data_IF_054032854217
#
_entry.id   IF_054032854217
#
_cell.length_a   1.000
_cell.length_b   1.000
_cell.length_c   1.000
_cell.angle_alpha   90.00
_cell.angle_beta   90.00
_cell.angle_gamma   90.00
#
_symmetry.space_group_name_H-M   'P 1'
#
loop_
_entity.id
_entity.type
_entity.pdbx_description
1 polymer ?
#
# COMPACT_ATOMS: atom_id res chain seq x y z
N UNK A 1 0.44 27.18 5.13
CA UNK A 1 1.35 26.09 5.60
C UNK A 1 0.69 25.28 5.07
N UNK A 2 1.33 24.74 4.19
CA UNK A 2 0.51 23.10 3.37
C UNK A 2 0.86 22.54 3.97
N UNK A 3 0.02 21.66 4.47
CA UNK A 3 0.30 20.32 5.36
C UNK A 3 0.36 19.53 4.76
N UNK A 4 1.87 19.10 4.12
CA UNK A 4 2.63 18.26 3.54
C UNK A 4 2.80 17.00 4.49
N UNK A 5 1.72 16.26 3.86
CA UNK A 5 1.13 14.96 4.53
C UNK A 5 1.49 13.56 3.90
N UNK A 6 2.30 13.64 3.05
CA UNK A 6 2.63 12.70 2.53
C UNK A 6 4.30 13.34 1.63
N UNK A 7 5.39 12.10 1.94
CA UNK A 7 6.60 12.72 0.95
C UNK A 7 6.30 13.09 -0.40
N UNK A 8 6.88 13.85 -1.29
CA UNK A 8 6.89 14.38 -2.65
C UNK A 8 6.77 12.65 -3.50
N UNK A 9 7.68 12.24 -2.78
CA UNK A 9 8.09 11.00 -4.03
C UNK A 9 7.37 9.64 -3.26
N UNK A 10 6.46 9.77 -2.33
CA UNK A 10 4.97 8.97 -2.18
C UNK A 10 4.05 8.99 -2.98
N UNK A 11 3.83 8.13 -3.86
CA UNK A 11 2.44 8.23 -4.91
C UNK A 11 1.68 7.30 -4.41
N UNK A 12 1.96 6.08 -3.85
CA UNK A 12 0.54 4.95 -3.61
C UNK A 12 0.61 4.69 -2.33
N UNK A 13 -0.61 4.40 -1.63
CA UNK A 13 -1.32 4.03 -0.55
C UNK A 13 -1.52 2.58 -0.76
N UNK A 14 -1.00 1.61 -0.36
CA UNK A 14 -1.76 0.15 -0.13
C UNK A 14 -2.19 0.15 1.76
N UNK A 15 -3.09 -0.78 1.33
CA UNK A 15 -4.20 -1.27 2.66
C UNK A 15 -4.03 -2.80 2.36
N UNK A 16 -3.35 -3.54 2.60
CA UNK A 16 -3.26 -5.32 2.48
C UNK A 16 -2.45 -5.84 3.86
N UNK A 17 -3.42 -7.44 3.61
CA UNK A 17 -2.85 -8.32 4.63
C UNK A 17 -2.13 -9.11 4.62
N UNK A 18 -1.31 -9.67 5.46
CA UNK A 18 -0.09 -10.25 5.75
C UNK A 18 -0.41 -11.63 5.62
N UNK A 19 0.18 -12.42 4.43
CA UNK A 19 0.08 -13.54 4.41
C UNK A 19 1.17 -14.91 4.62
N UNK A 20 1.88 -14.40 5.13
CA UNK A 20 3.33 -14.91 5.56
C UNK A 20 3.76 -14.49 6.60
N UNK A 21 4.29 -15.04 7.26
CA UNK A 21 5.07 -15.10 8.77
C UNK A 21 6.97 -14.42 8.37
N UNK A 22 6.92 -14.97 6.66
CA UNK A 22 8.35 -14.20 6.38
C UNK A 22 8.19 -12.61 5.41
N UNK A 23 7.28 -12.33 5.62
CA UNK A 23 6.54 -10.91 5.10
C UNK A 23 8.12 -10.10 6.25
N UNK A 24 8.55 -9.17 5.75
CA UNK A 24 9.37 -8.08 5.91
C UNK A 24 8.61 -6.96 6.81
N UNK A 25 6.88 -6.96 6.30
CA UNK A 25 5.93 -6.25 6.74
C UNK A 25 5.08 -6.48 7.59
N UNK A 26 5.05 -6.34 8.99
CA UNK A 26 4.20 -6.87 10.02
C UNK A 26 4.21 -8.53 10.27
N UNK A 27 3.51 -9.51 10.95
CA UNK A 27 2.88 -10.48 11.47
C UNK A 27 1.81 -10.80 10.32
N UNK A 28 2.07 -12.36 10.81
CA UNK A 28 0.57 -13.09 9.40
C UNK A 28 -0.48 -13.33 9.87
N UNK A 29 -1.53 -12.54 9.24
CA UNK A 29 -2.87 -12.25 9.75
C UNK A 29 -3.29 -10.80 9.52
N UNK A 30 -2.12 -9.66 9.66
CA UNK A 30 -2.15 -8.46 10.15
C UNK A 30 -3.17 -7.96 8.75
N UNK A 31 -3.34 -6.71 9.23
CA UNK A 31 -3.84 -5.76 8.25
C UNK A 31 -3.38 -4.44 7.94
N UNK A 32 -2.02 -3.95 7.35
CA UNK A 32 -1.27 -2.93 7.55
C UNK A 32 -1.79 -2.15 5.92
N UNK A 33 -1.52 -0.53 6.97
CA UNK A 33 -1.34 0.41 5.16
C UNK A 33 0.12 0.92 4.91
N UNK A 34 0.53 0.75 3.95
CA UNK A 34 1.74 1.56 3.92
C UNK A 34 1.43 2.59 2.53
N UNK A 35 2.59 3.79 2.82
CA UNK A 35 2.63 4.82 1.83
C UNK A 35 3.90 4.39 0.97
N UNK A 36 4.05 4.38 -0.13
CA UNK A 36 4.92 3.95 -0.71
C UNK A 36 5.36 4.96 -2.15
N UNK A 37 6.90 5.03 -2.35
CA UNK A 37 7.11 5.65 -3.70
C UNK A 37 7.09 4.36 -4.62
N UNK A 38 6.87 4.63 -5.90
CA UNK A 38 7.07 3.85 -7.38
C UNK A 38 7.84 2.26 -7.26
N UNK A 39 8.80 2.85 -6.65
CA UNK A 39 10.00 1.73 -6.43
C UNK A 39 9.75 0.95 -5.17
N UNK A 40 9.38 1.41 -4.09
CA UNK A 40 8.50 0.63 -3.04
C UNK A 40 7.37 -0.23 -3.41
N UNK A 41 6.17 0.51 -4.09
CA UNK A 41 4.95 -0.13 -4.85
C UNK A 41 5.71 -1.72 -5.85
N UNK A 42 6.58 -1.36 -6.25
CA UNK A 42 7.25 -2.60 -7.24
C UNK A 42 7.35 -3.47 -6.62
N UNK A 43 8.08 -2.85 -5.38
CA UNK A 43 8.99 -4.41 -4.77
C UNK A 43 7.65 -5.24 -4.14
N UNK A 44 6.68 -4.23 -3.55
CA UNK A 44 5.12 -5.04 -3.03
C UNK A 44 4.45 -5.49 -3.92
N UNK A 45 4.45 -5.17 -5.17
CA UNK A 45 4.57 -6.33 -6.42
C UNK A 45 5.02 -7.76 -6.17
N UNK A 46 6.32 -7.53 -6.13
CA UNK A 46 6.97 -8.92 -6.07
C UNK A 46 6.57 -9.94 -4.66
N UNK A 47 6.65 -9.03 -3.61
CA UNK A 47 6.31 -9.60 -2.17
C UNK A 47 4.84 -10.49 -2.59
N UNK A 48 3.40 -9.64 -3.23
CA UNK A 48 2.59 -10.03 -3.44
C UNK A 48 2.07 -11.15 -4.62
N UNK A 49 3.07 -11.33 -5.93
CA UNK A 49 3.55 -12.35 -6.19
C UNK A 49 4.01 -13.52 -5.54
N UNK A 50 5.03 -13.43 -4.81
CA UNK A 50 5.05 -14.65 -4.15
C UNK A 50 4.37 -15.32 -3.25
N UNK A 51 3.01 -14.87 -2.48
CA UNK A 51 1.84 -14.51 -2.04
C UNK A 51 1.81 -14.40 -0.60
N UNK A 52 2.92 -13.51 -0.17
CA UNK A 52 3.38 -12.65 1.31
C UNK A 52 2.52 -12.52 1.73
N UNK A 53 1.85 -11.52 0.56
CA UNK A 53 0.95 -9.78 1.32
C UNK A 53 0.03 -9.97 0.04
N UNK A 54 -1.47 -9.72 0.33
CA UNK A 54 -2.42 -9.43 -0.60
C UNK A 54 -3.09 -8.40 -0.27
N UNK A 55 -2.75 -7.19 -1.48
CA UNK A 55 -3.38 -5.80 -1.26
C UNK A 55 -4.86 -5.98 -1.28
N UNK A 56 -5.77 -4.95 -0.41
CA UNK A 56 -6.73 -4.98 -0.32
C UNK A 56 -7.61 -3.80 -1.14
N UNK A 57 -6.83 -3.02 -0.40
CA UNK A 57 -7.19 -1.39 -1.20
C UNK A 57 -5.99 -0.95 -1.54
N UNK A 58 -6.46 0.18 -2.76
CA UNK A 58 -4.96 0.93 -3.27
C UNK A 58 -5.56 2.45 -3.95
N UNK A 59 -4.48 3.55 -3.78
CA UNK A 59 -5.06 4.65 -3.62
C UNK A 59 -3.73 5.11 -3.73
N UNK A 60 -3.91 6.08 -4.85
CA UNK A 60 -3.01 7.10 -5.45
C UNK A 60 -2.81 8.55 -4.62
N UNK A 61 -1.55 8.75 -4.59
CA UNK A 61 -1.47 9.54 -3.77
C UNK A 61 -1.34 10.91 -4.40
N UNK A 62 -1.64 11.80 -4.51
CA UNK A 62 -1.17 13.04 -5.75
C UNK A 62 -1.46 14.72 -4.82
N UNK A 63 -0.60 15.34 -4.33
CA UNK A 63 -1.03 16.79 -3.79
C UNK A 63 -1.65 16.94 -2.60
N UNK A 64 -1.28 15.83 -1.97
CA UNK A 64 -1.44 15.70 -0.73
C UNK A 64 -3.12 14.50 -0.69
N UNK A 65 -3.41 14.54 -1.85
CA UNK A 65 -5.03 14.06 -1.72
C UNK A 65 -4.49 12.25 -2.06
N UNK A 66 -5.45 11.38 -1.61
CA UNK A 66 -5.87 9.90 -1.74
C UNK A 66 -7.02 9.98 -2.93
N UNK A 67 -6.60 9.10 -3.95
CA UNK A 67 -7.80 8.74 -4.90
C UNK A 67 -7.37 7.11 -4.80
N UNK A 68 -8.51 6.40 -4.20
CA UNK A 68 -8.51 5.44 -4.16
C UNK A 68 -9.35 4.71 -5.71
N UNK A 69 -8.16 3.37 -5.76
CA UNK A 69 -8.59 2.86 -7.16
C UNK A 69 -10.11 2.25 -6.70
N UNK A 70 -10.83 2.50 -7.91
CA UNK A 70 -12.47 2.49 -8.06
C UNK A 70 -12.99 1.05 -8.15
N UNK A 71 -12.24 -0.10 -7.91
CA UNK A 71 -11.94 -1.62 -7.80
C UNK A 71 -12.37 -1.53 -6.47
N UNK A 72 -12.52 -1.33 -5.32
CA UNK A 72 -12.47 -2.27 -3.74
C UNK A 72 -13.78 -1.48 -3.53
N UNK A 73 -14.47 -0.93 -4.37
CA UNK A 73 -15.73 -0.66 -3.39
C UNK A 73 -17.24 -1.64 -4.06
N UNK A 74 -16.97 -2.88 -2.99
CA UNK A 74 -17.81 -3.84 -2.55
C UNK A 74 -18.11 -3.23 -0.76
N UNK A 75 -19.11 -2.98 -0.68
CA UNK A 75 -19.40 -2.33 0.13
C UNK A 75 -19.85 -3.10 1.54
#
# INVERSE_FOLDING_TARGET
MALERFDPEVHHMIVFNVLSYDSTVGDKGDKMRLCLTDAGYQKFLDSQEQGEVKVKNHAKVSGGHLHYDRRDRAL
#
